data_IF_456123131088
#
_entry.id   IF_456123131088
#
_cell.length_a   1.000
_cell.length_b   1.000
_cell.length_c   1.000
_cell.angle_alpha   90.00
_cell.angle_beta   90.00
_cell.angle_gamma   90.00
#
_symmetry.space_group_name_H-M   'P 1'
#
loop_
_entity.id
_entity.type
_entity.pdbx_description
1 polymer ?
#
# COMPACT_ATOMS: atom_id res chain seq x y z
N UNK A 1 -11.82 -13.05 -1.40
CA UNK A 1 -11.91 -11.91 -2.23
C UNK A 1 -12.01 -10.68 -1.13
N UNK A 2 -10.97 -8.97 -1.14
CA UNK A 2 -11.30 -7.91 -0.24
C UNK A 2 -12.10 -7.19 -1.29
N UNK A 3 -13.07 -6.84 -0.88
CA UNK A 3 -13.84 -5.28 -1.76
C UNK A 3 -13.86 -4.14 -0.75
N UNK A 4 -13.23 -3.89 0.27
CA UNK A 4 -13.13 -2.66 1.13
C UNK A 4 -12.03 -2.59 1.60
N UNK A 5 -10.81 -1.74 1.58
CA UNK A 5 -9.91 -1.28 2.48
C UNK A 5 -10.40 -0.33 3.13
N UNK A 6 -10.20 0.01 4.18
CA UNK A 6 -10.01 1.20 5.87
C UNK A 6 -9.27 1.03 6.35
N UNK A 7 -8.11 2.51 5.88
CA UNK A 7 -7.25 2.99 6.28
C UNK A 7 -6.71 3.92 7.54
N UNK A 8 -6.08 3.82 8.61
CA UNK A 8 -5.87 4.62 9.14
C UNK A 8 -3.70 5.02 9.33
N UNK A 9 -3.06 5.33 9.06
CA UNK A 9 -2.01 5.43 8.63
C UNK A 9 -1.39 6.83 9.61
N UNK A 10 -0.45 6.85 10.10
CA UNK A 10 0.16 7.91 10.94
C UNK A 10 1.85 7.33 10.71
N UNK A 11 2.43 8.73 9.94
CA UNK A 11 4.02 8.34 10.26
C UNK A 11 5.01 9.07 11.19
N UNK A 12 5.91 8.43 11.64
CA UNK A 12 6.63 8.54 12.69
C UNK A 12 7.94 8.81 12.21
N UNK A 13 8.89 9.25 13.08
CA UNK A 13 10.63 9.39 12.65
C UNK A 13 11.02 8.51 11.97
N UNK A 14 10.80 7.48 12.34
CA UNK A 14 11.58 6.67 11.53
C UNK A 14 10.52 5.09 11.43
N UNK A 15 9.29 5.35 11.62
CA UNK A 15 8.38 4.10 10.97
C UNK A 15 7.01 4.64 11.09
N UNK A 16 5.72 3.70 10.91
CA UNK A 16 4.71 4.32 10.44
C UNK A 16 3.87 3.57 11.21
N UNK A 17 2.46 3.77 11.90
CA UNK A 17 2.04 2.86 12.66
C UNK A 17 0.69 2.47 11.58
N UNK A 18 -0.17 1.70 11.37
CA UNK A 18 -1.47 1.67 10.97
C UNK A 18 -2.49 0.44 11.07
N UNK A 19 -3.32 1.06 11.27
CA UNK A 19 -4.87 0.31 11.35
C UNK A 19 -5.66 0.14 9.71
N UNK A 20 -5.68 -1.37 9.63
CA UNK A 20 -6.39 -1.61 8.06
C UNK A 20 -7.46 -2.27 8.54
N UNK A 21 -8.48 -2.14 8.28
CA UNK A 21 -10.19 -2.82 8.33
C UNK A 21 -9.87 -3.41 6.96
N UNK A 22 -10.45 -4.43 6.52
CA UNK A 22 -10.60 -5.21 5.27
C UNK A 22 -12.01 -5.75 5.31
N UNK A 23 -13.05 -5.40 4.39
CA UNK A 23 -14.01 -5.99 4.21
C UNK A 23 -14.24 -7.41 2.94
N UNK A 24 -14.08 -8.52 3.04
CA UNK A 24 -14.52 -9.48 1.87
C UNK A 24 -15.49 -10.41 1.90
N UNK A 25 -15.18 -11.21 1.05
CA UNK A 25 -15.94 -12.44 0.85
C UNK A 25 -14.98 -13.85 0.68
N UNK A 26 -15.65 -14.80 1.74
CA UNK A 26 -14.79 -15.81 1.41
C UNK A 26 -15.19 -16.77 0.08
N UNK A 27 -13.54 -16.83 -0.50
CA UNK A 27 -13.98 -17.14 -1.71
C UNK A 27 -13.89 -19.13 -1.81
N UNK A 28 -13.64 -19.64 -0.37
CA UNK A 28 -13.30 -20.83 -0.11
C UNK A 28 -13.75 -21.24 1.43
N UNK A 29 -14.67 -22.43 2.03
CA UNK A 29 -14.66 -22.88 3.26
C UNK A 29 -13.83 -23.07 4.09
N UNK A 30 -13.15 -22.37 5.12
CA UNK A 30 -12.44 -22.50 6.08
C UNK A 30 -12.68 -21.58 7.30
N UNK A 31 -11.85 -21.72 8.28
CA UNK A 31 -11.86 -21.34 9.63
C UNK A 31 -9.88 -20.41 9.61
N UNK A 32 -9.06 -20.44 8.93
CA UNK A 32 -8.23 -19.81 8.94
C UNK A 32 -7.79 -19.80 7.24
N UNK A 33 -7.70 -18.25 7.69
CA UNK A 33 -7.53 -17.44 6.18
C UNK A 33 -6.19 -16.59 6.08
N UNK A 34 -5.22 -16.93 5.33
CA UNK A 34 -3.62 -16.22 4.89
C UNK A 34 -3.37 -14.73 4.21
N UNK A 35 -2.91 -14.46 4.76
CA UNK A 35 -2.75 -12.94 4.31
C UNK A 35 -1.39 -12.48 3.79
N UNK A 36 -0.54 -11.56 3.22
CA UNK A 36 0.45 -11.33 3.03
C UNK A 36 1.08 -9.69 3.32
N UNK A 37 1.63 -9.73 3.99
CA UNK A 37 2.34 -8.10 4.64
C UNK A 37 3.65 -8.37 4.73
N UNK A 38 4.48 -7.18 4.31
CA UNK A 38 5.65 -7.28 4.47
C UNK A 38 6.32 -7.52 6.11
N UNK A 39 7.60 -8.29 5.57
CA UNK A 39 8.45 -9.18 6.96
C UNK A 39 9.07 -7.90 8.24
N UNK A 40 9.15 -6.95 7.83
CA UNK A 40 9.42 -5.68 8.30
C UNK A 40 8.70 -5.40 8.88
N UNK A 41 7.35 -5.57 8.88
CA UNK A 41 6.10 -5.00 9.89
C UNK A 41 5.36 -5.58 10.98
N UNK A 42 5.63 -5.07 12.12
CA UNK A 42 5.11 -5.99 13.32
C UNK A 42 3.98 -5.68 13.61
N UNK A 43 2.99 -7.21 13.37
CA UNK A 43 1.58 -7.02 13.53
C UNK A 43 1.45 -7.40 14.98
N UNK A 44 0.91 -5.87 15.75
CA UNK A 44 0.09 -5.66 17.34
C UNK A 44 -0.79 -6.32 17.78
N UNK A 45 -1.79 -6.59 16.28
CA UNK A 45 -2.96 -7.63 16.87
C UNK A 45 -3.56 -7.22 15.58
N UNK A 46 -4.95 -8.65 15.93
CA UNK A 46 -5.87 -8.87 14.39
C UNK A 46 -7.44 -8.97 15.13
N UNK A 47 -8.29 -8.55 14.70
CA UNK A 47 -9.26 -8.52 15.67
C UNK A 47 -10.54 -9.02 13.91
N UNK A 48 -11.54 -9.20 14.42
CA UNK A 48 -12.96 -9.13 13.69
C UNK A 48 -13.99 -8.41 14.34
N UNK A 49 -14.77 -7.43 13.91
CA UNK A 49 -15.77 -6.51 14.61
C UNK A 49 -15.20 -6.35 15.99
N UNK A 50 -14.10 -5.87 16.78
CA UNK A 50 -13.94 -5.97 18.16
C UNK A 50 -13.04 -7.19 18.63
N UNK A 51 -13.45 -7.94 18.16
CA UNK A 51 -13.31 -9.76 18.92
C UNK A 51 -11.66 -9.84 18.12
N UNK A 52 -11.12 -10.13 19.21
CA UNK A 52 -9.71 -10.47 18.61
C UNK A 52 -9.85 -11.93 18.10
N UNK A 53 -8.69 -11.95 17.57
CA UNK A 53 -8.27 -13.21 16.49
C UNK A 53 -7.13 -14.06 16.92
N UNK A 54 -7.23 -14.73 16.75
CA UNK A 54 -5.91 -15.71 17.10
C UNK A 54 -5.03 -15.54 15.33
N UNK A 55 -3.85 -15.63 15.68
CA UNK A 55 -2.93 -15.47 14.08
C UNK A 55 -1.69 -15.85 14.65
N UNK A 56 -0.99 -16.47 13.37
CA UNK A 56 0.78 -17.10 13.73
C UNK A 56 1.19 -16.06 12.06
N UNK A 57 2.55 -16.21 12.55
CA UNK A 57 2.97 -15.19 11.52
C UNK A 57 4.12 -15.74 11.10
N UNK A 58 4.47 -16.18 9.78
CA UNK A 58 5.99 -16.67 9.26
C UNK A 58 6.63 -15.78 8.06
N UNK A 59 7.50 -15.02 8.29
CA UNK A 59 7.72 -13.86 7.49
C UNK A 59 6.90 -13.23 7.03
N UNK A 60 6.74 -13.12 5.47
CA UNK A 60 5.61 -12.25 4.86
C UNK A 60 3.96 -12.87 5.67
N UNK A 61 4.32 -14.62 5.42
CA UNK A 61 2.44 -14.63 5.57
C UNK A 61 2.50 -14.61 7.12
N UNK A 62 0.82 -14.13 7.11
CA UNK A 62 -0.06 -13.78 8.66
C UNK A 62 -1.13 -14.97 8.45
N UNK A 63 -1.21 -16.18 9.06
CA UNK A 63 -2.26 -16.70 8.97
C UNK A 63 -3.36 -16.45 10.24
N UNK A 64 -4.49 -16.13 9.77
CA UNK A 64 -5.21 -15.80 10.47
C UNK A 64 -6.31 -16.58 11.28
N UNK A 65 -6.64 -17.09 12.23
CA UNK A 65 -8.23 -18.33 12.67
C UNK A 65 -9.57 -17.18 13.10
N UNK A 66 -10.28 -18.03 12.69
CA UNK A 66 -11.38 -17.17 12.93
C UNK A 66 -12.04 -17.31 14.06
N UNK A 67 -11.36 -18.33 14.52
CA UNK A 67 -11.97 -19.49 15.25
C UNK A 67 -13.82 -20.45 15.12
N UNK A 68 -13.77 -19.79 13.72
CA UNK A 68 -15.22 -20.53 13.41
C UNK A 68 -15.41 -20.62 11.74
N UNK A 69 -15.58 -21.73 10.71
CA UNK A 69 -15.43 -22.03 9.18
C UNK A 69 -16.45 -21.18 9.37
N UNK A 70 -16.03 -20.02 8.40
CA UNK A 70 -16.32 -19.29 7.17
C UNK A 70 -16.81 -20.10 6.06
N UNK A 71 -18.26 -19.93 5.63
CA UNK A 71 -18.72 -20.77 4.38
C UNK A 71 -18.43 -20.61 3.01
N UNK A 72 -18.23 -20.74 1.77
CA UNK A 72 -18.00 -19.99 0.60
C UNK A 72 -19.32 -19.03 0.53
N UNK A 73 -18.48 -17.73 0.13
CA UNK A 73 -19.61 -16.75 0.29
C UNK A 73 -19.85 -16.10 1.38
N UNK A 74 -19.49 -15.99 2.49
CA UNK A 74 -19.43 -15.43 3.65
C UNK A 74 -18.83 -14.60 3.82
N UNK A 75 -19.84 -13.10 3.98
CA UNK A 75 -18.76 -12.04 4.20
C UNK A 75 -18.29 -11.91 5.69
N UNK A 76 -16.86 -11.50 5.61
CA UNK A 76 -16.27 -10.69 6.82
C UNK A 76 -15.16 -9.78 6.71
N UNK A 77 -14.85 -9.17 8.25
CA UNK A 77 -14.14 -7.80 8.30
C UNK A 77 -12.74 -8.49 8.87
N UNK A 78 -11.83 -7.78 8.73
CA UNK A 78 -10.92 -7.89 9.36
C UNK A 78 -10.03 -6.75 10.04
N UNK A 79 -9.72 -6.34 11.51
CA UNK A 79 -8.55 -5.10 11.03
C UNK A 79 -7.35 -5.94 11.65
N UNK A 80 -6.51 -5.14 11.03
CA UNK A 80 -5.02 -5.47 11.10
C UNK A 80 -4.20 -3.92 12.06
N UNK A 81 -3.12 -4.30 13.19
CA UNK A 81 -2.68 -3.23 14.07
C UNK A 81 -1.31 -3.48 13.95
N UNK A 82 -0.57 -2.33 13.00
CA UNK A 82 0.74 -3.21 12.24
C UNK A 82 1.60 -1.66 12.54
N UNK A 83 2.72 -2.09 12.67
CA UNK A 83 4.11 -0.75 12.82
C UNK A 83 5.27 -1.30 12.49
N UNK A 84 6.55 -0.99 12.24
CA UNK A 84 7.22 -0.77 11.52
C UNK A 84 7.79 -0.24 10.59
N UNK A 85 9.44 -0.91 10.16
CA UNK A 85 9.47 -0.18 8.83
C UNK A 85 10.05 -1.17 7.88
N UNK A 86 9.71 -1.09 6.38
CA UNK A 86 9.68 -1.97 5.38
C UNK A 86 11.04 -2.37 5.26
N UNK A 87 10.54 -3.69 5.35
CA UNK A 87 12.05 -5.22 4.71
C UNK A 87 12.34 -5.06 2.86
N UNK A 88 12.85 -3.62 2.47
CA UNK A 88 13.35 -3.33 1.06
C UNK A 88 14.08 -4.76 0.55
N UNK A 89 14.02 -5.97 1.46
CA UNK A 89 14.78 -7.05 0.33
C UNK A 89 13.58 -7.81 -0.13
N UNK A 90 12.64 -7.47 0.56
CA UNK A 90 11.32 -8.11 0.03
C UNK A 90 10.41 -7.38 -0.99
N UNK A 91 10.16 -7.45 -2.02
CA UNK A 91 9.44 -6.85 -2.94
C UNK A 91 8.69 -7.88 -3.96
N UNK A 92 7.46 -8.16 -4.19
CA UNK A 92 7.05 -8.51 -4.94
C UNK A 92 7.62 -10.51 -5.31
N UNK A 93 8.90 -10.66 -5.50
CA UNK A 93 9.43 -11.95 -5.16
C UNK A 93 10.33 -12.34 -4.54
N UNK A 94 9.57 -13.12 -3.74
CA UNK A 94 10.80 -13.80 -2.84
C UNK A 94 11.99 -14.53 -3.39
N UNK A 95 13.11 -13.86 -3.76
CA UNK A 95 13.90 -14.54 -5.25
C UNK A 95 15.25 -14.73 -4.25
N UNK A 96 15.92 -16.47 -4.35
CA UNK A 96 16.71 -16.29 -3.63
C UNK A 96 17.84 -15.54 -3.55
N UNK A 97 18.54 -15.42 -2.98
CA UNK A 97 20.01 -14.64 -3.23
C UNK A 97 20.84 -14.71 -4.06
N UNK A 98 20.96 -16.24 -4.63
CA UNK A 98 21.96 -17.32 -5.49
C UNK A 98 21.46 -16.84 -6.88
N UNK A 99 20.00 -16.64 -6.92
CA UNK A 99 19.70 -16.89 -8.19
C UNK A 99 19.47 -14.79 -8.70
N UNK A 100 19.62 -14.17 -7.42
CA UNK A 100 19.67 -12.39 -8.16
C UNK A 100 21.41 -12.51 -8.17
N UNK A 101 22.44 -13.12 -7.56
CA UNK A 101 23.75 -12.98 -8.13
C UNK A 101 24.21 -13.95 -9.36
N UNK A 102 23.00 -14.75 -9.74
CA UNK A 102 22.84 -14.96 -10.95
C UNK A 102 22.54 -14.37 -12.22
N UNK A 103 21.54 -13.60 -11.84
CA UNK A 103 21.46 -12.95 -13.36
C UNK A 103 21.62 -11.32 -13.54
N UNK A 104 23.01 -10.80 -12.47
CA UNK A 104 23.86 -9.63 -12.41
C UNK A 104 24.69 -9.66 -14.00
N UNK A 105 24.59 -11.04 -14.92
CA UNK A 105 25.30 -11.12 -15.83
C UNK A 105 24.58 -9.96 -16.87
N UNK A 106 23.26 -9.92 -16.83
CA UNK A 106 22.46 -9.34 -17.90
C UNK A 106 22.50 -7.77 -17.30
N UNK A 107 23.26 -6.62 -18.53
CA UNK A 107 23.31 -5.71 -18.41
C UNK A 107 22.42 -4.17 -18.38
N UNK A 108 21.19 -4.91 -19.14
CA UNK A 108 19.88 -3.84 -18.77
C UNK A 108 19.21 -4.44 -17.90
N UNK A 109 18.98 -5.41 -17.16
CA UNK A 109 18.61 -5.67 -15.76
C UNK A 109 19.13 -5.52 -14.88
N UNK A 110 20.12 -4.52 -14.41
CA UNK A 110 20.96 -4.68 -13.25
C UNK A 110 20.69 -3.37 -12.61
N UNK A 111 19.47 -2.75 -12.77
CA UNK A 111 19.22 -1.26 -11.90
C UNK A 111 18.21 -1.84 -10.34
N UNK A 112 19.05 -1.22 -9.46
CA UNK A 112 18.75 -1.94 -8.19
C UNK A 112 17.78 -0.75 -8.21
N UNK A 113 15.84 -1.10 -8.46
CA UNK A 113 14.62 -0.90 -7.94
C UNK A 113 14.85 -0.68 -6.61
N UNK A 114 14.55 0.09 -5.86
CA UNK A 114 13.84 0.56 -5.03
C UNK A 114 12.35 0.99 -4.89
N UNK A 115 11.98 -0.06 -4.02
CA UNK A 115 10.33 0.13 -4.00
C UNK A 115 9.75 1.23 -2.88
N UNK A 116 10.93 1.47 -1.77
CA UNK A 116 10.68 2.01 -0.67
C UNK A 116 11.27 2.99 -0.12
N UNK A 117 11.15 3.95 0.08
CA UNK A 117 12.00 5.26 1.05
C UNK A 117 11.30 5.32 2.16
N UNK A 118 11.85 5.12 3.34
CA UNK A 118 10.98 5.68 4.70
C UNK A 118 12.21 6.50 5.45
N UNK A 119 11.92 7.38 5.27
CA UNK A 119 12.67 8.36 6.11
C UNK A 119 12.20 9.00 6.40
N UNK A 120 12.53 10.22 7.78
CA UNK A 120 11.47 11.44 8.40
C UNK A 120 11.46 12.29 7.51
N UNK A 121 11.88 12.71 6.45
CA UNK A 121 11.33 13.75 5.91
C UNK A 121 10.61 13.00 4.38
N UNK A 122 10.56 11.75 3.97
CA UNK A 122 10.02 11.05 3.05
C UNK A 122 9.67 9.90 3.19
N UNK A 123 8.39 9.05 2.97
CA UNK A 123 7.96 8.49 2.57
C UNK A 123 7.46 7.81 1.82
N UNK A 124 7.88 6.23 0.71
CA UNK A 124 6.97 6.36 -0.25
C UNK A 124 6.70 4.43 -0.10
N UNK A 125 5.87 4.03 -0.05
CA UNK A 125 5.15 2.71 0.08
C UNK A 125 4.32 2.59 -1.56
N UNK A 126 4.98 1.51 -2.11
CA UNK A 126 4.29 1.22 -2.85
C UNK A 126 3.58 -0.23 -2.74
N UNK A 127 2.98 -0.65 -3.65
CA UNK A 127 2.22 -2.04 -3.52
C UNK A 127 2.98 -3.22 -3.71
N UNK A 128 3.96 -3.07 -4.29
CA UNK A 128 5.22 -4.29 -4.45
C UNK A 128 6.01 -4.18 -3.08
N UNK A 129 5.90 -3.67 -2.02
CA UNK A 129 6.41 -3.99 -0.95
C UNK A 129 5.94 -4.62 0.17
N UNK A 130 4.37 -4.78 -0.29
CA UNK A 130 2.85 -5.66 0.89
C UNK A 130 3.20 -4.51 1.88
N UNK A 131 2.64 -3.15 2.02
CA UNK A 131 2.88 -2.58 3.24
C UNK A 131 1.36 -2.48 3.95
N UNK A 132 0.66 -3.03 3.12
CA UNK A 132 -0.92 -3.08 3.88
C UNK A 132 -1.05 -4.69 3.82
N UNK A 133 -1.72 -5.53 4.62
CA UNK A 133 -2.10 -6.93 4.25
C UNK A 133 -3.11 -6.97 2.65
N UNK A 134 -3.05 -7.76 2.45
CA UNK A 134 -3.54 -8.67 1.29
C UNK A 134 -3.24 -10.17 1.39
N UNK A 135 -5.19 -10.11 0.89
CA UNK A 135 -5.56 -11.64 1.06
C UNK A 135 -4.31 -12.50 0.14
N UNK A 136 -4.37 -13.89 0.33
CA UNK A 136 -3.77 -14.77 -0.68
C UNK A 136 -1.89 -14.67 0.51
N UNK A 137 -0.85 -15.67 -0.57
CA UNK A 137 0.41 -15.82 -0.12
C UNK A 137 0.94 -14.76 -0.60
N UNK A 138 0.58 -13.96 -1.26
CA UNK A 138 1.34 -12.94 -2.79
C UNK A 138 1.70 -13.85 -3.85
N UNK A 139 2.61 -13.37 -4.75
CA UNK A 139 3.32 -13.95 -5.62
C UNK A 139 4.74 -14.75 -5.13
N UNK A 140 4.59 -15.73 -5.87
CA UNK A 140 5.71 -16.72 -5.63
C UNK A 140 5.89 -17.60 -6.90
N UNK A 141 7.19 -18.19 -7.29
CA UNK A 141 7.30 -19.18 -8.57
C UNK A 141 7.12 -20.66 -7.80
N UNK A 142 6.32 -20.91 -6.63
CA UNK A 142 5.32 -22.11 -6.49
C UNK A 142 3.95 -21.53 -6.45
N UNK A 143 3.52 -20.26 -6.52
CA UNK A 143 2.53 -19.73 -6.91
C UNK A 143 1.85 -18.33 -7.64
N UNK A 144 2.17 -18.97 -9.13
CA UNK A 144 2.13 -17.89 -10.09
C UNK A 144 0.86 -17.08 -10.71
N UNK A 145 -0.37 -17.76 -9.67
CA UNK A 145 -1.51 -16.89 -9.68
C UNK A 145 -1.33 -15.93 -9.45
N UNK A 146 -0.26 -15.31 -9.61
CA UNK A 146 -0.62 -13.44 -9.22
C UNK A 146 -1.25 -12.60 -9.75
N UNK A 147 -2.04 -13.35 -11.33
CA UNK A 147 -2.86 -12.72 -12.18
C UNK A 147 -4.18 -12.25 -11.67
N UNK A 148 -4.93 -13.32 -9.90
CA UNK A 148 -5.99 -12.64 -9.88
C UNK A 148 -6.16 -11.23 -9.29
N UNK A 149 -6.03 -10.20 -9.72
CA UNK A 149 -6.19 -8.49 -9.03
C UNK A 149 -7.54 -8.74 -9.04
N UNK A 150 -8.52 -8.15 -7.79
CA UNK A 150 -9.37 -7.97 -7.18
C UNK A 150 -9.53 -6.31 -7.20
N UNK A 151 -10.34 -6.03 -7.95
CA UNK A 151 -10.28 -4.45 -7.60
C UNK A 151 -10.94 -3.98 -6.20
N UNK A 152 -10.27 -3.33 -5.39
CA UNK A 152 -11.72 -2.81 -3.91
C UNK A 152 -11.29 -1.65 -4.12
N UNK A 153 -12.70 -1.22 -3.10
CA UNK A 153 -12.75 0.55 -2.92
C UNK A 153 -12.01 0.43 -2.23
N UNK A 154 -11.43 1.95 -1.45
CA UNK A 154 -10.81 2.27 0.00
C UNK A 154 -10.77 3.56 0.40
N UNK A 155 -11.12 3.64 1.34
CA UNK A 155 -10.56 4.71 2.07
C UNK A 155 -9.71 5.19 3.21
N UNK A 156 -8.67 5.70 2.40
CA UNK A 156 -7.45 6.38 3.66
C UNK A 156 -6.88 7.84 4.13
N UNK A 157 -7.02 7.15 5.02
CA UNK A 157 -6.64 8.22 6.38
C UNK A 157 -4.96 8.46 6.84
N UNK A 158 -4.22 9.29 6.69
CA UNK A 158 -3.31 9.55 6.72
C UNK A 158 -2.92 11.24 7.77
N UNK A 159 -1.84 10.85 8.53
CA UNK A 159 -1.44 11.70 9.19
C UNK A 159 0.06 11.79 9.14
N UNK A 160 0.33 12.63 8.60
CA UNK A 160 2.03 12.93 8.20
C UNK A 160 2.77 13.73 9.41
N UNK A 161 4.14 13.60 9.43
CA UNK A 161 4.73 14.69 9.95
C UNK A 161 4.38 15.97 9.77
N UNK A 162 4.63 16.42 10.81
CA UNK A 162 4.37 18.19 10.46
C UNK A 162 5.10 18.63 9.22
N UNK A 163 4.27 19.70 8.19
CA UNK A 163 4.80 20.09 7.14
C UNK A 163 5.46 19.60 6.11
N UNK A 164 4.64 18.25 6.31
CA UNK A 164 4.48 17.09 4.84
C UNK A 164 3.32 17.01 4.15
N UNK A 165 3.10 16.64 3.13
CA UNK A 165 2.11 16.28 2.52
C UNK A 165 2.01 14.69 2.06
N UNK A 166 1.14 14.10 2.12
CA UNK A 166 0.95 13.14 1.64
C UNK A 166 0.30 12.92 0.39
N UNK A 167 0.18 12.16 -0.49
CA UNK A 167 -0.03 12.03 -2.03
C UNK A 167 -0.21 10.46 -2.06
N UNK A 168 -1.74 10.01 -3.15
CA UNK A 168 -2.11 8.86 -2.76
C UNK A 168 -2.89 8.91 -4.15
N UNK A 169 -3.49 7.49 -4.56
CA UNK A 169 -4.18 7.71 -5.73
C UNK A 169 -6.20 8.42 -4.93
N UNK A 170 -6.94 9.01 -6.51
CA UNK A 170 -7.93 9.72 -5.45
C UNK A 170 -7.40 11.09 -5.15
N UNK A 171 -8.77 11.70 -4.47
CA UNK A 171 -8.53 13.09 -4.55
C UNK A 171 -8.24 13.37 -2.55
N UNK A 172 -7.04 14.06 -2.43
CA UNK A 172 -6.94 13.89 -1.39
C UNK A 172 -7.31 15.25 -0.51
N UNK A 173 -8.20 15.45 0.83
CA UNK A 173 -8.72 16.33 1.28
C UNK A 173 -8.10 16.00 2.62
N UNK A 174 -7.25 17.43 3.40
CA UNK A 174 -7.37 17.56 4.53
C UNK A 174 -8.12 18.49 5.56
N UNK A 175 -7.94 17.69 6.78
CA UNK A 175 -9.10 18.31 7.93
C UNK A 175 -8.26 19.42 8.76
N UNK A 176 -8.81 20.16 9.71
CA UNK A 176 -8.48 21.07 10.35
C UNK A 176 -7.10 20.00 11.60
N UNK A 177 -6.75 19.37 11.70
CA UNK A 177 -5.89 18.29 12.55
C UNK A 177 -4.87 17.90 11.75
N UNK A 178 -4.86 18.35 10.26
CA UNK A 178 -3.83 17.93 9.41
C UNK A 178 -3.77 16.44 9.10
N UNK A 179 -5.27 15.84 9.02
CA UNK A 179 -5.18 14.81 8.97
C UNK A 179 -5.86 14.49 7.37
N UNK A 180 -5.01 14.22 6.65
CA UNK A 180 -5.48 14.13 4.83
C UNK A 180 -6.80 12.34 4.97
N UNK A 181 -7.55 12.60 4.06
CA UNK A 181 -8.43 12.01 3.29
C UNK A 181 -8.49 11.52 1.72
N UNK A 182 -7.92 10.10 1.55
CA UNK A 182 -8.48 9.40 0.33
C UNK A 182 -9.61 8.89 -0.27
N UNK A 183 -9.82 8.81 -1.02
CA UNK A 183 -10.70 8.64 -1.53
C UNK A 183 -10.99 8.46 -2.70
N UNK A 184 -10.58 7.18 -3.62
CA UNK A 184 -10.67 6.85 -5.47
C UNK A 184 -12.36 6.95 -5.41
N UNK A 185 -12.64 7.38 -6.79
CA UNK A 185 -14.08 7.25 -7.12
C UNK A 185 -14.20 6.09 -8.25
N UNK A 186 -13.37 5.07 -8.20
CA UNK A 186 -13.59 3.85 -8.54
C UNK A 186 -12.35 2.72 -7.79
N UNK A 187 -12.70 1.05 -7.94
CA UNK A 187 -11.86 0.75 -7.29
C UNK A 187 -10.68 0.48 -7.70
N UNK A 188 -10.15 0.32 -7.09
CA UNK A 188 -8.38 0.13 -7.34
C UNK A 188 -7.83 -1.11 -7.43
N UNK A 189 -7.12 -1.82 -8.29
CA UNK A 189 -6.40 -3.04 -7.64
C UNK A 189 -4.87 -2.75 -6.23
N UNK A 190 -4.95 -1.83 -6.47
CA UNK A 190 -3.19 -1.22 -5.14
C UNK A 190 -3.36 0.10 -5.20
N UNK A 191 -2.84 -0.03 -3.96
CA UNK A 191 -2.78 1.67 -3.00
C UNK A 191 -1.12 1.93 -2.98
N UNK A 192 -0.92 3.09 -3.27
CA UNK A 192 0.62 3.36 -2.81
C UNK A 192 0.30 4.90 -2.10
N UNK A 193 1.65 4.84 -1.42
CA UNK A 193 1.28 6.28 -0.42
C UNK A 193 2.50 6.66 -0.75
N UNK A 194 2.37 7.93 -0.80
CA UNK A 194 3.99 8.78 -0.55
C UNK A 194 3.56 10.04 0.15
N UNK A 195 4.80 10.43 0.62
CA UNK A 195 4.86 11.20 2.08
C UNK A 195 5.59 12.29 2.04
N UNK A 196 6.14 14.08 1.60
CA UNK A 196 7.16 14.38 1.60
C UNK A 196 7.11 16.01 1.53
N UNK A 197 7.89 16.84 1.52
CA UNK A 197 7.87 18.14 1.67
C UNK A 197 7.30 18.95 0.05
N UNK A 198 5.96 18.24 -0.47
CA UNK A 198 5.30 18.16 -1.30
C UNK A 198 5.12 20.06 -2.11
N UNK A 199 5.24 20.30 -3.06
CA UNK A 199 4.59 21.55 -3.82
C UNK A 199 4.42 21.39 -4.70
N UNK A 200 2.55 21.88 -5.30
CA UNK A 200 2.10 21.39 -6.14
C UNK A 200 1.99 22.63 -7.65
N UNK A 201 2.15 22.31 -8.13
CA UNK A 201 1.10 23.27 -9.92
C UNK A 201 0.50 22.51 -10.28
N UNK A 202 -0.67 23.58 -10.98
CA UNK A 202 -1.93 22.74 -11.52
C UNK A 202 -2.18 23.61 -12.69
N UNK A 203 -3.09 23.32 -13.90
CA UNK A 203 -3.52 24.39 -14.42
C UNK A 203 -4.62 23.71 -15.18
N UNK A 204 -5.91 24.22 -15.73
CA UNK A 204 -7.05 23.62 -15.95
C UNK A 204 -6.98 24.06 -17.48
N UNK A 205 -7.47 23.22 -18.09
CA UNK A 205 -7.38 22.53 -19.46
C UNK A 205 -8.89 21.62 -19.72
N UNK A 206 -9.81 22.14 -20.68
CA UNK A 206 -10.92 21.39 -21.04
C UNK A 206 -11.76 20.95 -19.74
N UNK A 207 -11.83 21.64 -18.66
CA UNK A 207 -12.40 21.21 -17.64
C UNK A 207 -11.83 20.24 -17.06
N UNK A 208 -10.77 19.74 -17.28
CA UNK A 208 -9.85 18.76 -16.35
C UNK A 208 -8.09 19.27 -16.13
N UNK A 209 -8.60 19.39 -14.81
CA UNK A 209 -6.96 19.99 -13.47
C UNK A 209 -5.96 18.75 -13.62
N UNK A 210 -4.72 19.29 -14.28
CA UNK A 210 -3.67 18.51 -14.72
C UNK A 210 -2.64 19.29 -13.41
N UNK A 211 -2.42 18.14 -12.81
CA UNK A 211 -1.21 18.75 -11.24
C UNK A 211 0.23 17.82 -11.70
N UNK A 212 1.01 18.78 -11.34
CA UNK A 212 2.13 18.03 -11.15
C UNK A 212 2.78 17.97 -9.33
N UNK A 213 3.37 17.15 -8.75
CA UNK A 213 3.33 17.38 -7.81
C UNK A 213 5.05 17.14 -7.79
N UNK A 214 6.26 18.12 -6.83
CA UNK A 214 7.72 17.77 -6.91
C UNK A 214 8.03 17.86 -5.28
N UNK A 215 9.39 17.51 -5.34
CA UNK A 215 9.86 17.61 -3.83
C UNK A 215 10.04 19.35 -4.37
N UNK A 216 10.48 19.92 -3.13
CA UNK A 216 11.20 21.19 -3.03
C UNK A 216 12.65 21.22 -3.19
N UNK A 217 13.14 21.69 -4.72
CA UNK A 217 13.92 21.87 -5.22
C UNK A 217 14.10 20.62 -6.51
N UNK A 218 12.96 20.42 -6.91
CA UNK A 218 12.73 19.16 -7.97
C UNK A 218 11.49 19.53 -9.27
N UNK A 219 11.76 20.82 -9.14
CA UNK A 219 10.49 21.00 -10.28
C UNK A 219 11.35 21.10 -11.84
N UNK A 220 11.92 20.16 -12.23
CA UNK A 220 12.07 19.53 -13.72
C UNK A 220 10.86 19.59 -14.74
N UNK A 221 9.87 19.06 -14.34
CA UNK A 221 8.76 19.00 -15.38
C UNK A 221 7.45 20.01 -15.09
N UNK A 222 7.73 21.13 -14.28
CA UNK A 222 6.45 21.64 -13.79
C UNK A 222 6.48 22.91 -15.57
N UNK A 223 7.33 23.15 -16.13
CA UNK A 223 7.30 23.60 -17.77
C UNK A 223 6.14 22.82 -18.44
N UNK A 224 6.43 21.46 -18.29
CA UNK A 224 5.72 20.53 -19.26
C UNK A 224 4.35 20.81 -18.81
N UNK A 225 3.80 21.28 -17.83
CA UNK A 225 2.30 21.95 -17.60
C UNK A 225 1.58 22.90 -18.47
N UNK A 226 2.70 23.84 -18.80
CA UNK A 226 2.58 24.90 -19.45
C UNK A 226 1.96 24.46 -20.96
N UNK A 227 2.59 23.80 -21.26
CA UNK A 227 2.69 23.12 -22.92
C UNK A 227 1.20 22.33 -23.32
N UNK A 228 0.78 21.72 -22.02
CA UNK A 228 -0.19 21.14 -22.28
C UNK A 228 -1.59 21.72 -22.87
N UNK A 229 -1.76 23.27 -22.56
CA UNK A 229 -2.75 24.13 -23.05
C UNK A 229 -2.46 24.27 -24.62
N UNK A 230 -1.23 23.82 -25.32
CA UNK A 230 -0.92 24.48 -26.50
C UNK A 230 -1.10 22.69 -27.72
N UNK A 231 -1.42 21.57 -26.83
CA UNK A 231 -1.34 20.97 -27.61
C UNK A 231 -2.63 20.10 -27.47
N UNK A 232 -3.88 20.86 -26.71
CA UNK A 232 -5.63 19.81 -27.37
C UNK A 232 -6.10 20.97 -27.46
#
# INVERSE_FOLDING_TARGET
FIHQYDFSVEQRLDDFLSEVTMRGVALDSSAVFTFCLNPGLTVRSVDSDGQPLKFKRDKQIVLVDFGTNLAKGDTASVTFKYDGQIDNSFCYLDIPPEVLQASKKKFLFNIDKQYCFQTKDYLLLTPETYWYPRAGTGYSDENPDWQQTYFSNYHLKVKPLAGLVPLSQGEGKSDEHGVYTFKGDFPSQTISLAIGDYQQKSISADSILYSIWHLKGHDFFSAALDSIHDTI
#
